data_IF_404156549261
#
_entry.id   IF_404156549261
#
_cell.length_a   1.000
_cell.length_b   1.000
_cell.length_c   1.000
_cell.angle_alpha   90.00
_cell.angle_beta   90.00
_cell.angle_gamma   90.00
#
_symmetry.space_group_name_H-M   'P 1'
#
loop_
_entity.id
_entity.type
_entity.pdbx_description
1 polymer ?
#
# COMPACT_ATOMS: atom_id res chain seq x y z
N UNK A 1 -5.71 23.49 -3.19
CA UNK A 1 -4.81 22.44 -3.95
C UNK A 1 -4.10 21.59 -2.72
N UNK A 2 -4.06 22.04 -1.20
CA UNK A 2 -3.52 21.20 -0.03
C UNK A 2 -4.10 19.82 -0.17
N UNK A 3 -5.20 20.00 -0.29
CA UNK A 3 -6.11 18.08 -0.41
C UNK A 3 -5.16 17.05 -1.59
N UNK A 4 -4.73 18.30 -2.87
CA UNK A 4 -4.09 16.97 -3.82
C UNK A 4 -2.57 16.54 -2.99
N UNK A 5 -2.05 17.76 -2.63
CA UNK A 5 -0.96 17.53 -1.91
C UNK A 5 -0.84 16.56 -1.00
N UNK A 6 -1.89 16.68 -0.32
CA UNK A 6 -2.46 15.35 1.30
C UNK A 6 -2.26 14.02 0.38
N UNK A 7 -3.36 13.99 -0.73
CA UNK A 7 -3.53 12.71 -1.48
C UNK A 7 -2.27 11.84 -2.10
N UNK A 8 -1.62 13.25 -2.71
CA UNK A 8 -0.04 12.82 -3.15
C UNK A 8 1.00 11.88 -1.71
N UNK A 9 1.00 12.90 -1.09
CA UNK A 9 1.98 12.43 0.01
C UNK A 9 1.48 11.04 0.27
N UNK A 10 0.11 11.11 0.57
CA UNK A 10 -0.47 9.72 0.99
C UNK A 10 0.04 8.41 0.02
N UNK A 11 -0.36 8.60 -0.98
CA UNK A 11 0.03 7.90 -1.99
C UNK A 11 1.82 7.19 -2.35
N UNK A 12 2.14 8.18 -2.50
CA UNK A 12 3.91 8.15 -2.24
C UNK A 12 4.47 7.71 -0.56
N UNK A 13 4.07 7.56 0.09
CA UNK A 13 4.22 7.23 1.42
C UNK A 13 3.49 5.70 1.38
N UNK A 14 2.29 5.52 1.25
CA UNK A 14 2.19 3.86 1.08
C UNK A 14 2.70 3.08 0.09
N UNK A 15 3.42 3.84 -0.99
CA UNK A 15 3.88 3.19 -2.52
C UNK A 15 5.25 2.75 -1.60
N UNK A 16 5.88 3.73 -0.89
CA UNK A 16 7.10 3.22 -0.41
C UNK A 16 7.10 2.17 0.65
N UNK A 17 6.42 2.49 1.82
CA UNK A 17 5.42 1.47 2.61
C UNK A 17 5.55 -0.20 2.40
N UNK A 18 4.95 0.04 1.19
CA UNK A 18 4.71 -1.06 0.56
C UNK A 18 5.76 -1.99 -0.46
N UNK A 19 6.52 -0.84 -1.22
CA UNK A 19 7.42 -1.96 -1.52
C UNK A 19 8.61 -1.93 -0.27
N UNK A 20 8.75 -1.56 0.81
CA UNK A 20 9.97 -1.86 1.81
C UNK A 20 9.12 -3.33 1.97
N UNK A 21 7.84 -3.06 2.54
CA UNK A 21 7.40 -4.42 3.43
C UNK A 21 7.67 -5.49 2.29
N UNK A 22 7.35 -5.79 0.85
CA UNK A 22 7.40 -6.50 -0.06
C UNK A 22 9.08 -7.08 -0.21
N UNK A 23 9.71 -6.17 -0.22
CA UNK A 23 11.24 -6.57 -0.38
C UNK A 23 11.75 -6.97 1.54
N UNK A 24 11.07 -6.82 2.04
CA UNK A 24 11.19 -7.93 3.67
C UNK A 24 10.65 -8.98 3.16
N UNK A 25 9.28 -9.41 2.84
CA UNK A 25 9.08 -10.52 2.83
C UNK A 25 9.26 -11.63 1.88
N UNK A 26 10.08 -10.78 0.92
CA UNK A 26 10.37 -11.75 -0.22
C UNK A 26 11.36 -12.69 0.28
N UNK A 27 11.89 -12.53 1.32
CA UNK A 27 12.93 -13.14 2.28
C UNK A 27 12.41 -14.20 2.81
N UNK A 28 11.10 -14.96 2.47
CA UNK A 28 10.37 -15.77 3.39
C UNK A 28 9.49 -16.36 2.35
N UNK A 29 9.15 -15.93 1.12
CA UNK A 29 8.35 -16.67 0.23
C UNK A 29 8.25 -16.19 -1.37
N UNK A 30 7.54 -16.56 -2.00
CA UNK A 30 8.04 -15.91 -3.45
C UNK A 30 7.30 -14.15 -4.02
N UNK A 31 7.90 -13.80 -5.10
CA UNK A 31 7.60 -12.48 -5.09
C UNK A 31 5.98 -12.14 -4.96
N UNK A 32 5.53 -13.05 -5.69
CA UNK A 32 3.66 -12.47 -5.70
C UNK A 32 2.96 -12.79 -4.74
N UNK A 33 3.72 -13.75 -3.77
CA UNK A 33 2.66 -13.72 -2.66
C UNK A 33 3.65 -12.88 -1.44
N UNK A 34 4.89 -12.50 -1.28
CA UNK A 34 5.20 -11.72 -0.63
C UNK A 34 4.33 -10.10 -1.21
N UNK A 35 4.39 -10.16 -2.51
CA UNK A 35 3.53 -8.65 -3.23
C UNK A 35 1.98 -8.34 -2.12
N UNK A 36 1.06 -9.93 -1.96
CA UNK A 36 -0.20 -9.85 -1.79
C UNK A 36 -0.22 -10.03 -0.10
N UNK A 37 0.70 -10.23 0.90
CA UNK A 37 0.75 -10.07 2.00
C UNK A 37 1.20 -8.81 2.67
N UNK A 38 2.57 -8.04 2.01
CA UNK A 38 2.73 -6.63 1.96
C UNK A 38 1.51 -5.91 2.05
N UNK A 39 0.62 -5.79 0.80
CA UNK A 39 -0.88 -5.28 0.50
C UNK A 39 -1.64 -5.13 1.40
N UNK A 40 -1.72 -7.03 1.65
CA UNK A 40 -2.88 -7.06 2.95
C UNK A 40 -2.87 -6.63 4.07
N UNK A 41 -1.28 -6.52 4.88
CA UNK A 41 -0.85 -6.19 6.11
C UNK A 41 -0.91 -4.64 6.04
N UNK A 42 -1.31 -4.06 4.98
CA UNK A 42 -0.76 -2.24 4.83
C UNK A 42 -2.09 -2.07 4.89
N UNK A 43 -2.82 -2.66 3.79
CA UNK A 43 -4.04 -2.24 3.77
C UNK A 43 -5.01 -1.98 5.01
N UNK A 44 -4.50 -2.98 6.03
CA UNK A 44 -5.30 -3.72 7.23
C UNK A 44 -4.61 -2.62 8.17
N UNK A 45 -3.27 -2.38 8.62
CA UNK A 45 -2.78 -1.09 9.16
C UNK A 45 -3.57 0.19 9.19
N UNK A 46 -3.52 0.51 7.44
CA UNK A 46 -3.62 1.49 7.15
C UNK A 46 -5.10 1.98 7.47
N UNK A 47 -6.17 1.16 7.11
CA UNK A 47 -7.52 1.41 7.50
C UNK A 47 -7.55 2.03 8.87
N UNK A 48 -7.02 1.04 9.58
CA UNK A 48 -7.18 0.76 11.45
C UNK A 48 -6.88 2.16 11.77
N UNK A 49 -5.65 2.70 11.56
CA UNK A 49 -5.43 4.16 11.44
C UNK A 49 -5.89 4.59 11.22
N UNK A 50 -6.35 4.75 10.13
CA UNK A 50 -7.39 5.69 9.66
C UNK A 50 -8.29 5.91 10.43
N UNK A 51 -9.18 5.13 10.59
CA UNK A 51 -10.33 5.07 11.26
C UNK A 51 -9.87 5.49 12.58
N UNK A 52 -8.78 5.89 13.54
CA UNK A 52 -8.97 6.04 14.38
C UNK A 52 -8.20 7.66 14.75
N UNK A 53 -7.03 8.01 13.66
CA UNK A 53 -6.84 8.88 13.86
C UNK A 53 -7.52 10.33 13.32
N UNK A 54 -8.59 10.11 12.39
CA UNK A 54 -9.34 10.75 12.08
C UNK A 54 -10.96 10.61 12.45
N UNK A 55 -11.01 11.21 13.98
CA UNK A 55 -12.46 10.52 14.63
C UNK A 55 -13.13 11.60 14.28
N UNK A 56 -13.26 13.18 13.19
CA UNK A 56 -14.16 13.89 12.52
C UNK A 56 -14.36 13.59 11.24
N UNK A 57 -13.51 12.56 10.93
CA UNK A 57 -13.88 12.54 9.28
C UNK A 57 -13.19 10.64 8.66
N UNK A 58 -13.55 9.75 9.33
CA UNK A 58 -12.94 9.24 9.37
C UNK A 58 -13.40 7.78 7.96
N UNK A 59 -14.26 8.39 7.63
CA UNK A 59 -14.91 7.86 6.31
C UNK A 59 -13.29 8.32 5.06
N UNK A 60 -13.75 9.68 5.11
CA UNK A 60 -12.72 10.28 3.93
C UNK A 60 -11.57 9.78 4.18
N UNK A 61 -11.08 9.54 5.34
CA UNK A 61 -10.04 8.99 5.43
C UNK A 61 -9.34 7.27 5.02
N UNK A 62 -10.42 6.37 5.91
CA UNK A 62 -10.53 5.38 5.01
C UNK A 62 -10.71 5.23 3.53
N UNK A 63 -11.30 5.98 2.55
CA UNK A 63 -11.91 6.31 1.14
C UNK A 63 -10.21 6.38 0.46
N UNK A 64 -9.43 7.71 1.28
CA UNK A 64 -8.29 7.60 1.08
C UNK A 64 -7.60 7.15 0.63
N UNK A 65 -7.30 5.97 1.69
CA UNK A 65 -5.98 4.82 1.95
C UNK A 65 -6.73 3.50 0.84
N UNK A 66 -7.87 3.60 1.16
CA UNK A 66 -8.42 2.24 0.04
C UNK A 66 -8.26 2.79 -1.64
N UNK A 67 -7.97 4.15 -2.02
CA UNK A 67 -7.59 4.34 -3.46
C UNK A 67 -6.01 4.36 -3.38
N UNK A 68 -5.61 4.68 -2.51
CA UNK A 68 -3.60 4.75 -2.73
C UNK A 68 -3.61 3.48 -2.73
N UNK A 69 -4.10 2.80 -2.02
CA UNK A 69 -4.17 1.00 -1.85
C UNK A 69 -4.44 0.33 -3.70
N UNK A 70 -5.61 0.57 -4.04
CA UNK A 70 -6.59 0.51 -5.43
C UNK A 70 -5.35 0.86 -6.55
N UNK A 71 -4.59 2.20 -6.29
CA UNK A 71 -3.87 2.38 -7.46
C UNK A 71 -2.76 1.83 -7.39
N UNK A 72 -2.02 1.61 -6.29
CA UNK A 72 -0.62 0.51 -5.82
C UNK A 72 -0.88 -0.75 -6.17
N UNK A 73 -1.80 -1.09 -6.03
CA UNK A 73 -2.25 -2.83 -6.37
C UNK A 73 -0.98 -3.25 -7.82
N UNK A 74 -1.80 -2.96 -9.10
CA UNK A 74 -1.56 -3.00 -9.67
C UNK A 74 0.23 -3.15 -10.50
N UNK A 75 0.85 -1.71 -9.78
CA UNK A 75 2.21 -1.83 -10.18
C UNK A 75 3.22 -2.68 -9.16
N UNK A 76 2.53 -2.90 -8.09
CA UNK A 76 3.19 -3.74 -7.06
C UNK A 76 3.22 -5.38 -7.71
N UNK A 77 2.07 -5.74 -8.35
CA UNK A 77 1.92 -7.00 -8.71
C UNK A 77 2.50 -7.06 -9.97
N UNK A 78 2.88 -6.19 -10.95
CA UNK A 78 4.09 -6.06 -12.02
C UNK A 78 4.68 -6.31 -11.79
N UNK A 79 5.17 -5.49 -10.69
CA UNK A 79 6.85 -5.74 -10.21
C UNK A 79 7.29 -6.70 -9.90
N UNK A 80 6.25 -7.27 -9.03
CA UNK A 80 6.50 -8.89 -8.50
C UNK A 80 6.87 -9.99 -9.61
N UNK A 81 5.33 -9.81 -10.44
CA UNK A 81 5.92 -10.84 -11.84
C UNK A 81 6.89 -10.32 -12.92
N UNK A 82 7.80 -9.46 -12.86
CA UNK A 82 8.80 -9.42 -13.62
C UNK A 82 10.11 -9.78 -12.73
N UNK A 83 9.95 -9.80 -11.54
CA UNK A 83 10.99 -10.31 -11.11
C UNK A 83 11.25 -11.69 -10.66
N UNK A 84 9.80 -12.43 -10.86
CA UNK A 84 9.49 -13.67 -10.54
C UNK A 84 10.43 -14.32 -12.35
N UNK A 85 10.11 -13.87 -13.59
CA UNK A 85 10.36 -13.67 -14.50
C UNK A 85 12.15 -13.91 -14.87
N UNK A 86 12.89 -12.74 -13.90
CA UNK A 86 14.14 -12.65 -13.54
C UNK A 86 14.77 -13.89 -12.62
N UNK A 87 14.43 -14.61 -12.14
CA UNK A 87 15.06 -15.68 -11.67
C UNK A 87 15.00 -16.82 -12.13
#
# INVERSE_FOLDING_TARGET
MTLVFIALLALSWTGLSLAILAMLMKRMAPPRQAAWRAFGLSLVFNTISAAYASPGEPLSAVLLILACHALLLPPLLLAARREEQRR
#
